data_IF_030168952534
#
_entry.id   IF_030168952534
#
_cell.length_a   1.000
_cell.length_b   1.000
_cell.length_c   1.000
_cell.angle_alpha   90.00
_cell.angle_beta   90.00
_cell.angle_gamma   90.00
#
_symmetry.space_group_name_H-M   'P 1'
#
loop_
_entity.id
_entity.type
_entity.pdbx_description
1 polymer ?
#
# COMPACT_ATOMS: atom_id res chain seq x y z
N UNK A 1 6.65 6.77 14.33
CA UNK A 1 4.98 7.59 14.85
C UNK A 1 4.01 7.10 14.04
N UNK A 2 4.20 7.55 12.66
CA UNK A 2 2.77 7.68 11.35
C UNK A 2 2.64 6.03 11.50
N UNK A 3 3.95 5.07 11.06
CA UNK A 3 3.32 3.84 10.63
C UNK A 3 2.68 2.69 11.84
N UNK A 4 2.75 3.07 12.61
CA UNK A 4 2.29 2.64 13.95
C UNK A 4 0.91 3.21 14.19
N UNK A 5 0.90 4.25 13.78
CA UNK A 5 -0.33 4.81 14.09
C UNK A 5 -1.42 4.06 12.93
N UNK A 6 -0.99 3.61 11.67
CA UNK A 6 -1.90 3.12 11.03
C UNK A 6 -2.25 1.57 10.73
N UNK A 7 -1.45 1.14 12.02
CA UNK A 7 -1.75 -0.28 12.40
C UNK A 7 -2.31 -0.16 13.07
N UNK A 8 -2.39 0.63 14.38
CA UNK A 8 -3.22 0.97 16.02
C UNK A 8 -3.12 2.50 15.61
N UNK A 9 -4.72 2.84 15.56
CA UNK A 9 -4.93 3.97 15.79
C UNK A 9 -4.99 4.33 16.71
N UNK A 10 -4.81 5.79 17.21
CA UNK A 10 -4.08 6.53 18.31
C UNK A 10 -4.52 8.41 17.98
N UNK A 11 -4.15 8.81 16.75
CA UNK A 11 -4.85 10.20 16.38
C UNK A 11 -6.10 10.49 15.67
N UNK A 12 -6.57 9.58 14.81
CA UNK A 12 -7.85 9.65 15.02
C UNK A 12 -8.75 8.62 15.71
N UNK A 13 -10.13 8.34 15.30
CA UNK A 13 -10.88 7.53 15.98
C UNK A 13 -10.73 6.43 15.08
N UNK A 14 -10.97 5.48 15.87
CA UNK A 14 -11.11 3.92 14.98
C UNK A 14 -12.20 3.60 14.12
N UNK A 15 -13.17 4.60 14.16
CA UNK A 15 -14.34 4.90 12.79
C UNK A 15 -13.67 5.72 11.67
N UNK A 16 -12.95 6.74 11.90
CA UNK A 16 -12.46 7.73 10.97
C UNK A 16 -11.19 6.68 10.07
N UNK A 17 -10.64 5.75 11.11
CA UNK A 17 -9.58 4.94 10.50
C UNK A 17 -10.13 3.69 9.94
N UNK A 18 -10.74 3.15 10.25
CA UNK A 18 -11.68 2.01 9.04
C UNK A 18 -12.11 2.78 7.82
N UNK A 19 -13.18 3.78 8.04
CA UNK A 19 -13.36 4.71 6.98
C UNK A 19 -11.98 5.29 5.92
N UNK A 20 -10.77 5.29 6.85
CA UNK A 20 -9.99 5.98 5.53
C UNK A 20 -9.16 4.41 4.85
N UNK A 21 -9.05 3.15 5.65
CA UNK A 21 -8.81 2.26 5.10
C UNK A 21 -9.49 1.20 4.70
N UNK A 22 -10.58 1.97 3.79
CA UNK A 22 -11.49 0.95 3.64
C UNK A 22 -12.54 2.02 1.96
N UNK A 23 -12.36 0.93 1.08
CA UNK A 23 -12.59 1.46 -0.43
C UNK A 23 -14.12 2.34 0.07
N UNK A 24 -13.60 3.58 -0.81
CA UNK A 24 -14.91 4.98 -0.55
C UNK A 24 -15.62 5.01 -1.96
N UNK A 25 -14.95 4.78 -3.08
CA UNK A 25 -15.92 4.76 -3.99
C UNK A 25 -15.86 3.37 -4.66
N UNK A 26 -16.70 2.26 -5.38
CA UNK A 26 -16.41 1.63 -5.43
C UNK A 26 -16.65 1.43 -7.25
N UNK A 27 -16.08 0.73 -7.27
CA UNK A 27 -16.41 0.62 -9.25
C UNK A 27 -15.67 1.23 -9.91
N UNK A 28 -14.47 2.21 -9.59
CA UNK A 28 -14.01 3.92 -10.41
C UNK A 28 -12.88 2.80 -11.04
N UNK A 29 -12.80 2.32 -12.10
CA UNK A 29 -11.63 2.49 -12.52
C UNK A 29 -10.41 3.82 -12.60
N UNK A 30 -8.97 3.23 -12.49
CA UNK A 30 -7.83 4.37 -12.80
C UNK A 30 -6.39 3.89 -13.13
N UNK A 31 -5.82 4.67 -13.05
CA UNK A 31 -4.04 4.55 -13.71
C UNK A 31 -3.57 4.41 -11.73
N UNK A 32 -2.94 3.30 -11.61
CA UNK A 32 -1.77 3.64 -10.77
C UNK A 32 -0.65 3.73 -11.36
N UNK A 33 0.45 4.89 -10.73
CA UNK A 33 1.09 5.41 -11.92
C UNK A 33 2.51 4.20 -11.97
N UNK A 34 3.06 4.10 -12.97
CA UNK A 34 4.00 2.97 -13.49
C UNK A 34 3.31 1.74 -13.51
N UNK A 35 2.31 0.96 -13.17
CA UNK A 35 1.88 0.51 -12.80
C UNK A 35 0.53 -0.15 -13.88
N UNK A 36 0.05 0.94 -14.69
CA UNK A 36 -1.02 0.57 -15.94
C UNK A 36 -2.04 0.79 -15.20
N UNK A 37 -3.25 0.54 -16.26
CA UNK A 37 -4.66 1.02 -15.70
C UNK A 37 -5.24 -0.28 -14.98
N UNK A 38 -6.04 0.22 -13.48
CA UNK A 38 -6.93 -1.04 -12.83
C UNK A 38 -8.29 -0.57 -12.87
N UNK A 39 -8.65 -1.71 -13.00
CA UNK A 39 -10.43 -2.14 -12.67
C UNK A 39 -10.91 -3.19 -11.76
N UNK A 40 -11.13 -2.81 -11.27
CA UNK A 40 -11.32 -1.38 -10.40
C UNK A 40 -9.58 -0.84 -10.06
N UNK A 41 -10.02 0.51 -9.88
CA UNK A 41 -8.62 1.14 -9.08
C UNK A 41 -8.62 1.75 -7.26
N UNK A 42 -8.72 0.99 -6.68
CA UNK A 42 -9.97 0.71 -5.39
C UNK A 42 -8.68 2.01 -4.34
N UNK A 43 -9.43 2.69 -3.77
CA UNK A 43 -8.68 3.88 -2.50
C UNK A 43 -9.70 4.21 -1.44
N UNK A 44 -9.39 4.37 -0.81
CA UNK A 44 -9.59 4.89 0.76
C UNK A 44 -9.79 6.21 0.83
N UNK A 45 -9.12 7.00 1.77
CA UNK A 45 -9.43 7.94 2.15
C UNK A 45 -7.93 8.64 2.38
N UNK A 46 -7.53 9.03 1.03
CA UNK A 46 -6.16 9.74 0.83
C UNK A 46 -4.96 8.20 0.49
N UNK A 47 -5.34 6.78 0.87
CA UNK A 47 -4.92 5.19 0.85
C UNK A 47 -4.86 4.73 -0.49
N UNK A 48 -4.13 4.75 -1.01
CA UNK A 48 -4.30 3.03 -2.30
C UNK A 48 -4.74 2.05 -1.47
N UNK A 49 -5.31 0.89 -1.89
CA UNK A 49 -5.46 -0.29 -1.37
C UNK A 49 -5.16 -1.55 -2.55
N UNK A 50 -4.90 -2.34 -2.13
CA UNK A 50 -4.10 -3.26 -2.97
C UNK A 50 -4.86 -4.21 -3.81
N UNK A 51 -6.34 -4.55 -2.81
CA UNK A 51 -7.27 -5.28 -3.90
C UNK A 51 -6.83 -6.36 -4.65
N UNK A 52 -7.57 -6.19 -5.73
CA UNK A 52 -6.65 -7.32 -6.72
C UNK A 52 -6.10 -6.88 -7.94
N UNK A 53 -5.75 -5.50 -7.71
CA UNK A 53 -4.69 -5.13 -8.57
C UNK A 53 -3.12 -5.71 -9.14
N UNK A 54 -3.55 -5.89 -10.40
CA UNK A 54 -2.07 -6.35 -11.43
C UNK A 54 -1.60 -5.68 -12.05
N UNK A 55 -0.43 -5.03 -12.38
CA UNK A 55 1.02 -4.99 -11.44
C UNK A 55 0.04 -4.45 -10.48
N UNK A 56 1.25 -4.47 -9.27
CA UNK A 56 1.42 -3.98 -8.40
C UNK A 56 2.63 -3.34 -7.45
N UNK A 57 2.47 -2.25 -6.94
CA UNK A 57 3.83 -2.04 -5.96
C UNK A 57 4.42 -2.78 -4.58
N UNK A 58 3.28 -3.53 -4.25
CA UNK A 58 3.91 -4.26 -3.13
C UNK A 58 3.66 -5.80 -3.38
N UNK A 59 4.35 -6.47 -2.12
CA UNK A 59 4.58 -7.87 -2.90
C UNK A 59 3.21 -8.63 -3.27
N UNK A 60 3.17 -9.97 -3.62
CA UNK A 60 2.30 -10.99 -4.30
C UNK A 60 1.55 -11.59 -3.21
N UNK A 61 2.55 -11.37 -1.97
CA UNK A 61 1.97 -12.17 -0.78
C UNK A 61 1.30 -11.56 0.36
N UNK A 62 1.46 -9.50 -0.06
CA UNK A 62 -0.28 -8.92 0.63
C UNK A 62 -1.50 -9.03 0.55
N UNK A 63 -1.92 -9.07 1.99
CA UNK A 63 -3.19 -9.08 1.96
C UNK A 63 -4.03 -8.24 0.79
N UNK A 64 -5.59 -8.60 0.58
CA UNK A 64 -6.09 -7.67 -0.67
C UNK A 64 -6.33 -6.61 0.01
N UNK A 65 -6.40 -6.32 1.51
CA UNK A 65 -6.39 -5.25 2.31
C UNK A 65 -5.58 -4.25 2.61
N UNK A 66 -4.27 -5.05 2.18
CA UNK A 66 -2.76 -3.67 2.20
C UNK A 66 -3.39 -2.49 1.84
N UNK A 67 -2.76 -1.55 2.22
CA UNK A 67 -3.29 -0.30 2.04
C UNK A 67 -2.22 0.96 2.00
N UNK A 68 -1.41 1.62 1.68
CA UNK A 68 -0.66 2.88 1.73
C UNK A 68 -0.67 3.98 0.47
N UNK A 69 0.92 3.98 0.58
CA UNK A 69 1.25 5.43 -0.58
C UNK A 69 2.44 4.82 -0.98
N UNK A 70 2.91 5.54 -2.49
CA UNK A 70 4.03 5.60 -2.40
C UNK A 70 4.25 7.02 -3.25
N UNK A 71 5.49 7.48 -3.45
CA UNK A 71 6.06 8.73 -3.88
C UNK A 71 6.87 8.90 -5.16
N UNK A 72 6.96 9.94 -5.74
CA UNK A 72 7.86 9.75 -6.43
C UNK A 72 9.23 10.02 -6.55
N UNK A 73 9.91 10.43 -5.30
CA UNK A 73 11.04 10.24 -4.83
C UNK A 73 11.37 8.92 -4.00
N UNK A 74 10.87 7.83 -4.67
CA UNK A 74 10.86 6.44 -4.42
C UNK A 74 11.12 6.21 -3.17
N UNK A 75 10.15 6.77 -2.26
CA UNK A 75 10.22 5.70 -1.24
C UNK A 75 8.32 5.36 -1.05
N UNK A 76 7.95 4.40 0.08
CA UNK A 76 6.54 4.16 0.38
C UNK A 76 6.27 3.46 1.95
N UNK A 77 5.21 3.64 1.87
CA UNK A 77 4.42 2.91 2.95
C UNK A 77 3.47 2.08 3.11
N UNK A 78 3.37 1.07 3.57
CA UNK A 78 1.74 -0.17 3.08
C UNK A 78 1.61 -0.45 4.67
N UNK A 79 1.04 -0.99 5.16
CA UNK A 79 0.09 -1.33 6.05
C UNK A 79 -0.49 -2.62 5.64
N UNK A 80 -0.35 -4.06 5.75
CA UNK A 80 -0.76 -5.35 5.72
C UNK A 80 -1.76 -5.44 7.38
N UNK A 81 -3.35 -5.27 7.34
CA UNK A 81 -4.22 -5.54 8.81
C UNK A 81 -3.75 -7.33 8.79
N UNK A 82 -3.77 -7.85 7.62
CA UNK A 82 -3.96 -9.29 8.31
C UNK A 82 -2.55 -9.99 8.53
N UNK A 83 -1.61 -9.49 8.22
CA UNK A 83 0.30 -9.81 8.62
C UNK A 83 0.38 -8.89 10.11
N UNK A 84 -0.61 -7.97 10.31
CA UNK A 84 -0.33 -7.38 11.56
C UNK A 84 1.03 -6.36 11.34
N UNK A 85 1.58 -5.81 10.03
CA UNK A 85 2.75 -5.35 9.60
C UNK A 85 2.18 -4.25 9.23
N UNK A 86 3.38 -3.33 9.26
CA UNK A 86 4.17 -1.82 8.00
C UNK A 86 5.33 -2.00 7.77
N UNK A 87 5.67 -1.84 6.68
CA UNK A 87 6.59 -1.45 6.02
C UNK A 87 7.11 0.19 5.23
N UNK A 88 8.01 0.54 5.59
CA UNK A 88 8.55 1.67 5.13
C UNK A 88 9.75 1.92 4.52
N UNK A 89 10.09 2.11 3.07
CA UNK A 89 10.73 2.21 2.53
C UNK A 89 11.43 3.68 2.21
N UNK A 90 12.22 4.20 2.35
CA UNK A 90 12.72 5.11 1.69
C UNK A 90 14.28 5.38 1.28
N UNK A 91 14.08 5.77 -0.08
CA UNK A 91 15.42 5.90 -1.13
C UNK A 91 15.81 7.11 -1.13
N UNK A 92 17.08 7.42 -1.89
CA UNK A 92 17.45 8.69 -2.58
C UNK A 92 17.52 8.89 -4.18
N UNK A 93 16.42 7.93 -4.77
CA UNK A 93 16.35 7.68 -5.71
C UNK A 93 15.04 7.92 -6.50
N UNK A 94 14.62 8.47 -7.36
CA UNK A 94 13.55 8.74 -7.86
C UNK A 94 12.64 7.32 -8.28
N UNK A 95 11.35 7.49 -8.30
CA UNK A 95 10.67 5.94 -8.97
C UNK A 95 10.92 6.39 -10.31
N UNK A 96 11.06 4.85 -10.40
CA UNK A 96 11.34 4.17 -12.32
C UNK A 96 11.83 2.84 -12.11
N UNK A 97 12.05 2.47 -13.35
CA UNK A 97 12.05 0.82 -13.46
C UNK A 97 12.95 0.02 -12.54
N UNK A 98 13.61 0.71 -11.75
CA UNK A 98 14.64 0.05 -10.49
C UNK A 98 13.56 -0.60 -9.58
N UNK A 99 12.31 0.33 -9.48
CA UNK A 99 11.44 0.10 -8.21
C UNK A 99 10.68 -1.19 -8.76
N UNK A 100 9.85 -1.42 -10.10
CA UNK A 100 8.77 -2.10 -10.34
C UNK A 100 9.52 -3.54 -10.01
N UNK A 101 10.68 -4.19 -10.14
CA UNK A 101 10.85 -5.29 -9.49
C UNK A 101 11.00 -5.70 -7.77
N UNK A 102 12.11 -4.50 -7.38
CA UNK A 102 12.16 -4.50 -5.76
C UNK A 102 11.76 -4.27 -5.18
N UNK A 103 10.53 -3.66 -5.17
CA UNK A 103 9.62 -3.21 -4.43
C UNK A 103 8.76 -3.98 -3.81
N UNK A 104 8.14 -5.22 -4.80
CA UNK A 104 7.25 -6.18 -4.84
C UNK A 104 8.21 -7.21 -3.86
N UNK A 105 9.46 -7.49 -4.59
CA UNK A 105 9.99 -8.43 -4.17
C UNK A 105 10.60 -8.05 -2.33
N UNK A 106 11.41 -6.91 -1.91
CA UNK A 106 11.11 -6.79 -0.55
C UNK A 106 10.08 -6.71 0.47
N UNK A 107 9.15 -6.68 -0.09
CA UNK A 107 7.70 -6.31 0.85
C UNK A 107 7.38 -7.98 0.90
N UNK A 108 7.57 -9.30 -0.16
CA UNK A 108 7.26 -10.49 -0.17
C UNK A 108 8.64 -10.72 0.64
N UNK A 109 9.95 -10.71 0.81
CA UNK A 109 10.59 -11.08 1.68
C UNK A 109 10.63 -10.96 3.16
N UNK A 110 9.72 -9.36 2.87
CA UNK A 110 9.41 -8.77 5.25
C UNK A 110 8.40 -9.77 5.12
N UNK A 111 7.36 -9.75 4.28
CA UNK A 111 6.18 -10.72 4.70
C UNK A 111 6.58 -12.44 5.03
N UNK A 112 7.37 -13.17 4.37
CA UNK A 112 8.30 -14.18 4.93
C UNK A 112 8.94 -14.26 6.06
N UNK A 113 9.12 -13.05 6.32
CA UNK A 113 10.44 -13.36 7.39
C UNK A 113 9.25 -12.77 8.54
N UNK A 114 8.22 -12.51 8.92
CA UNK A 114 7.64 -11.92 9.50
C UNK A 114 6.65 -12.40 9.92
N UNK A 115 5.71 -13.31 9.21
CA UNK A 115 4.64 -14.07 9.14
C UNK A 115 4.66 -15.25 9.35
#
# INVERSE_FOLDING_TARGET
MFAGDLLRPSTVSAQMHADATTVQFPGLDGVLPGYGVQRPNDWGLGFEIRNSKSPHWTGECNSTRTFGHFGQSGGFIWVDPKADLALVVLTARDFGDWALDLWPAISDAVLAEYT
#
